data_IF_422784181036
#
_entry.id   IF_422784181036
#
_cell.length_a   1.000
_cell.length_b   1.000
_cell.length_c   1.000
_cell.angle_alpha   90.00
_cell.angle_beta   90.00
_cell.angle_gamma   90.00
#
_symmetry.space_group_name_H-M   'P 1'
#
loop_
_entity.id
_entity.type
_entity.pdbx_description
1 polymer ?
#
# COMPACT_ATOMS: atom_id res chain seq x y z
N UNK A 1 -18.75 -6.81 -29.69
CA UNK A 1 -17.36 -6.34 -28.96
C UNK A 1 -17.25 -4.87 -29.39
N UNK A 2 -17.50 -3.40 -28.62
CA UNK A 2 -17.13 -2.47 -28.63
C UNK A 2 -15.75 -2.25 -29.11
N UNK A 3 -15.54 -1.23 -29.71
CA UNK A 3 -13.96 -1.18 -30.32
C UNK A 3 -13.14 -0.48 -29.20
N UNK A 4 -11.79 -0.05 -29.53
CA UNK A 4 -11.13 0.67 -28.67
C UNK A 4 -11.77 2.24 -27.92
N UNK A 5 -11.57 2.73 -27.21
CA UNK A 5 -11.77 4.16 -26.87
C UNK A 5 -10.92 4.69 -25.96
N UNK A 6 -10.74 6.13 -25.78
CA UNK A 6 -9.63 7.24 -24.48
C UNK A 6 -10.59 6.94 -23.43
N UNK A 7 -9.96 6.95 -22.27
CA UNK A 7 -10.18 6.71 -20.96
C UNK A 7 -10.56 8.33 -20.22
N UNK A 8 -9.39 9.56 -20.83
CA UNK A 8 -9.29 10.35 -20.35
C UNK A 8 -9.96 11.51 -21.18
N UNK A 9 -10.08 12.88 -20.66
CA UNK A 9 -10.90 14.04 -21.49
C UNK A 9 -9.49 15.35 -21.37
N UNK A 10 -8.62 15.36 -20.28
CA UNK A 10 -7.52 15.85 -20.28
C UNK A 10 -6.36 15.46 -21.28
N UNK A 11 -5.51 15.70 -22.34
CA UNK A 11 -4.80 15.04 -23.14
C UNK A 11 -3.84 16.50 -22.79
N UNK A 12 -3.09 17.04 -21.90
CA UNK A 12 -1.91 17.67 -21.71
C UNK A 12 -1.06 16.99 -21.20
N UNK A 13 0.15 17.30 -21.43
CA UNK A 13 0.97 16.31 -21.23
C UNK A 13 1.47 14.99 -20.99
N UNK A 14 1.95 14.47 -20.06
CA UNK A 14 1.76 12.82 -20.05
C UNK A 14 0.64 12.34 -19.21
N UNK A 15 0.17 11.44 -19.60
CA UNK A 15 -1.43 10.93 -19.17
C UNK A 15 -0.94 8.93 -19.16
N UNK A 16 -0.42 8.71 -17.94
CA UNK A 16 0.23 7.43 -17.77
C UNK A 16 0.08 6.81 -16.69
N UNK A 17 0.61 5.28 -16.92
CA UNK A 17 0.26 4.55 -15.39
C UNK A 17 -0.93 3.91 -14.88
N UNK A 18 -1.75 3.69 -16.11
CA UNK A 18 -2.81 3.51 -15.78
C UNK A 18 -3.66 2.18 -15.26
N UNK A 19 -4.17 1.99 -13.97
CA UNK A 19 -4.39 0.72 -12.92
C UNK A 19 -6.34 0.48 -12.83
N UNK A 20 -7.03 -0.35 -13.11
CA UNK A 20 -8.30 -0.64 -13.52
C UNK A 20 -8.98 -1.68 -12.72
N UNK A 21 -9.77 -1.21 -12.08
CA UNK A 21 -10.57 -2.60 -11.32
C UNK A 21 -12.17 -2.54 -11.56
N UNK A 22 -12.72 -3.83 -12.35
CA UNK A 22 -14.10 -4.21 -12.25
C UNK A 22 -15.25 -3.70 -10.61
N UNK A 23 -15.83 -3.15 -11.04
CA UNK A 23 -17.22 -2.32 -9.43
C UNK A 23 -18.51 -3.96 -9.53
N UNK A 24 -18.61 -4.19 -8.48
CA UNK A 24 -19.61 -4.78 -8.11
C UNK A 24 -21.15 -4.75 -8.92
N UNK A 25 -21.14 -3.59 -9.24
CA UNK A 25 -22.24 -3.17 -10.34
C UNK A 25 -22.18 -3.81 -11.34
N UNK A 26 -21.23 -4.04 -12.06
CA UNK A 26 -21.06 -4.23 -13.74
C UNK A 26 -19.60 -3.66 -13.69
N UNK A 27 -19.88 -2.00 -13.53
CA UNK A 27 -19.03 -1.31 -13.90
C UNK A 27 -17.46 -1.86 -13.69
N UNK A 28 -16.60 -0.37 -13.70
CA UNK A 28 -15.34 -0.45 -13.55
C UNK A 28 -14.70 1.16 -13.23
N UNK A 29 -14.10 0.69 -13.05
CA UNK A 29 -12.73 2.68 -12.32
C UNK A 29 -11.35 2.12 -12.89
N UNK A 30 -11.29 3.21 -13.76
CA UNK A 30 -9.74 3.40 -14.14
C UNK A 30 -9.48 4.85 -13.32
N UNK A 31 -8.04 4.21 -12.82
CA UNK A 31 -7.33 5.38 -12.48
C UNK A 31 -5.66 5.49 -12.68
N UNK A 32 -4.99 7.08 -13.18
CA UNK A 32 -4.16 6.70 -14.34
C UNK A 32 -2.97 8.13 -13.58
N UNK A 33 -2.01 8.48 -13.68
CA UNK A 33 -1.22 9.97 -13.41
C UNK A 33 -1.31 10.58 -14.43
N UNK A 34 -1.53 12.37 -14.35
CA UNK A 34 -1.99 13.09 -15.07
C UNK A 34 -1.06 14.24 -14.90
N UNK A 35 0.17 14.52 -15.69
CA UNK A 35 0.98 15.68 -15.60
C UNK A 35 0.58 16.94 -15.99
N UNK A 36 0.12 17.64 -15.06
CA UNK A 36 -0.06 19.24 -15.29
C UNK A 36 -1.64 19.38 -15.05
N UNK A 37 -2.52 18.42 -14.86
CA UNK A 37 -3.85 18.62 -15.09
C UNK A 37 -4.46 19.44 -13.36
N UNK A 38 -3.52 19.20 -12.39
CA UNK A 38 -3.92 19.98 -10.89
C UNK A 38 -3.02 21.41 -10.98
N UNK A 39 -2.29 21.56 -12.08
CA UNK A 39 -1.64 23.02 -12.36
C UNK A 39 0.21 22.13 -11.72
N UNK A 40 0.72 21.40 -11.22
CA UNK A 40 1.66 21.03 -10.54
C UNK A 40 1.95 19.99 -10.47
N UNK A 41 2.81 19.27 -11.17
CA UNK A 41 3.37 18.38 -11.95
C UNK A 41 2.59 16.54 -11.71
N UNK A 42 2.49 15.84 -11.59
CA UNK A 42 1.95 14.66 -11.85
C UNK A 42 0.42 14.31 -10.70
N UNK A 43 -0.41 14.78 -10.94
CA UNK A 43 -1.52 13.86 -10.11
C UNK A 43 -2.32 12.87 -10.20
N UNK A 44 -2.95 11.95 -9.14
CA UNK A 44 -3.75 10.76 -9.60
C UNK A 44 -5.40 11.06 -9.80
N UNK A 45 -5.66 10.77 -11.12
CA UNK A 45 -6.98 11.05 -11.69
C UNK A 45 -7.60 9.45 -11.82
N UNK A 46 -9.38 9.46 -11.90
CA UNK A 46 -9.94 8.83 -12.48
C UNK A 46 -11.43 8.85 -13.08
N UNK A 47 -11.72 7.74 -13.59
CA UNK A 47 -12.70 7.78 -14.10
C UNK A 47 -13.88 6.56 -14.37
N UNK A 48 -14.70 6.65 -13.86
CA UNK A 48 -15.84 5.12 -13.42
C UNK A 48 -16.78 5.42 -14.72
N UNK A 49 -17.13 3.98 -14.86
CA UNK A 49 -17.91 3.62 -15.84
C UNK A 49 -18.90 2.57 -15.45
N UNK A 50 -19.75 2.90 -16.00
CA UNK A 50 -21.02 1.82 -16.27
C UNK A 50 -20.66 0.35 -17.46
N UNK A 51 -21.67 -0.52 -16.72
CA UNK A 51 -21.91 -1.84 -16.97
C UNK A 51 -21.41 -1.97 -18.41
N UNK A 52 -22.38 -1.07 -19.22
CA UNK A 52 -22.46 -0.67 -21.06
C UNK A 52 -20.96 0.15 -21.17
N UNK A 53 -20.06 0.53 -20.31
CA UNK A 53 -19.23 1.39 -21.01
C UNK A 53 -18.80 3.13 -20.88
N UNK A 54 -20.35 3.17 -20.25
CA UNK A 54 -20.57 4.79 -20.52
C UNK A 54 -20.13 5.05 -19.14
N UNK A 55 -19.42 6.72 -19.38
CA UNK A 55 -18.64 7.11 -18.03
C UNK A 55 -19.93 7.60 -17.36
N UNK A 56 -19.60 7.31 -15.99
CA UNK A 56 -20.71 7.96 -15.06
C UNK A 56 -19.65 9.29 -14.11
N UNK A 57 -20.23 10.17 -14.52
CA UNK A 57 -19.49 11.44 -14.15
C UNK A 57 -18.59 11.48 -15.09
N UNK A 58 -17.74 12.94 -14.60
CA UNK A 58 -16.52 13.61 -15.50
C UNK A 58 -15.46 12.39 -14.38
N UNK A 59 -14.18 13.10 -14.77
CA UNK A 59 -13.05 12.64 -14.60
C UNK A 59 -13.46 13.43 -12.81
N UNK A 60 -12.61 12.65 -12.00
CA UNK A 60 -12.32 13.13 -11.04
C UNK A 60 -10.68 12.93 -10.44
N UNK A 61 -10.48 14.08 -9.84
CA UNK A 61 -8.90 14.21 -8.85
C UNK A 61 -9.11 13.06 -7.59
N UNK A 62 -8.07 12.49 -7.28
CA UNK A 62 -8.26 11.25 -6.32
C UNK A 62 -7.67 11.88 -4.70
N UNK A 63 -6.46 12.18 -5.14
CA UNK A 63 -5.28 12.68 -4.38
C UNK A 63 -5.67 14.51 -3.92
N UNK A 64 -5.35 15.20 -2.61
CA UNK A 64 -6.39 16.06 -2.34
C UNK A 64 -4.50 17.15 -2.20
N UNK A 65 -3.64 16.27 -1.88
CA UNK A 65 -2.16 16.99 -2.10
C UNK A 65 -1.80 16.68 -3.61
N UNK A 66 -1.37 18.21 -4.44
CA UNK A 66 -1.28 18.74 -5.25
C UNK A 66 0.51 19.29 -5.67
N UNK A 67 1.22 19.29 -4.68
CA UNK A 67 2.61 19.97 -4.40
C UNK A 67 3.50 18.72 -4.85
N UNK A 68 4.41 18.37 -5.94
CA UNK A 68 5.22 17.56 -6.14
C UNK A 68 4.51 16.41 -6.85
N UNK A 69 5.39 15.66 -6.97
CA UNK A 69 4.66 14.66 -8.04
C UNK A 69 4.08 13.46 -7.29
N UNK A 70 2.57 12.83 -7.89
CA UNK A 70 2.04 11.92 -6.80
C UNK A 70 1.85 10.39 -8.43
N UNK A 71 2.33 9.66 -7.57
CA UNK A 71 2.27 8.21 -8.66
C UNK A 71 3.47 7.44 -8.02
N UNK A 72 2.88 6.01 -8.78
CA UNK A 72 2.36 5.80 -9.96
C UNK A 72 0.64 4.91 -8.74
N UNK A 73 -0.45 4.88 -9.46
CA UNK A 73 -1.44 4.66 -8.76
C UNK A 73 -1.57 3.22 -8.50
N UNK A 74 -2.63 2.20 -7.74
CA UNK A 74 -2.89 0.84 -7.37
C UNK A 74 -4.55 1.27 -7.24
N UNK A 75 -5.51 0.23 -7.97
CA UNK A 75 -6.99 0.37 -7.36
C UNK A 75 -7.16 -0.95 -7.09
N UNK A 76 -8.32 -1.18 -6.01
CA UNK A 76 -9.03 -2.31 -6.10
C UNK A 76 -10.61 -2.17 -5.41
N UNK A 77 -11.46 -3.11 -5.92
CA UNK A 77 -12.83 -3.20 -5.68
C UNK A 77 -13.14 -3.01 -4.37
N UNK A 78 -14.39 -3.14 -3.29
CA UNK A 78 -14.17 -3.48 -2.07
C UNK A 78 -15.01 -4.38 -2.15
N UNK A 79 -15.43 -5.23 -0.79
CA UNK A 79 -16.53 -5.96 -0.85
C UNK A 79 -17.78 -5.69 -0.59
N UNK A 80 -17.84 -4.00 -0.05
CA UNK A 80 -18.96 -3.34 0.53
C UNK A 80 -19.49 -2.40 -1.14
N UNK A 81 -18.76 -2.66 -2.13
CA UNK A 81 -18.98 -2.10 -3.19
C UNK A 81 -18.19 -0.79 -3.60
N UNK A 82 -17.97 0.04 -2.80
CA UNK A 82 -16.39 0.75 -2.41
C UNK A 82 -15.92 0.33 -3.70
N UNK A 83 -14.24 1.04 -3.45
CA UNK A 83 -13.13 0.84 -3.71
C UNK A 83 -12.08 2.01 -3.19
N UNK A 84 -10.49 1.33 -3.38
CA UNK A 84 -9.61 2.07 -2.55
C UNK A 84 -8.65 2.06 -3.60
N UNK A 85 -7.76 3.52 -3.93
CA UNK A 85 -7.07 3.83 -4.50
C UNK A 85 -5.98 4.31 -3.63
N UNK A 86 -4.30 3.64 -3.71
CA UNK A 86 -3.37 3.49 -2.97
C UNK A 86 -2.51 4.37 -4.24
N UNK A 87 -1.23 5.29 -3.93
CA UNK A 87 -0.02 5.84 -4.51
C UNK A 87 0.58 6.23 -3.89
N UNK A 88 2.24 6.85 -4.40
CA UNK A 88 3.01 6.98 -3.99
C UNK A 88 2.98 9.37 -3.75
N UNK A 89 3.45 9.71 -2.82
CA UNK A 89 3.34 11.14 -2.66
C UNK A 89 4.52 11.78 -2.60
N UNK A 90 5.22 13.00 -2.99
CA UNK A 90 6.67 13.33 -3.16
C UNK A 90 6.45 14.08 -1.66
N UNK A 91 7.08 14.52 -0.87
CA UNK A 91 6.96 15.39 0.48
C UNK A 91 6.10 15.98 1.05
N UNK A 92 4.85 14.51 0.95
CA UNK A 92 3.60 14.90 1.70
C UNK A 92 4.46 14.43 3.13
N UNK A 93 4.42 13.91 3.46
CA UNK A 93 4.99 13.33 4.89
C UNK A 93 6.33 14.22 5.48
N UNK A 94 6.59 14.88 4.82
CA UNK A 94 8.06 15.83 5.21
C UNK A 94 9.65 15.10 4.85
N UNK A 95 9.57 13.99 4.34
CA UNK A 95 10.92 13.49 3.76
C UNK A 95 10.55 12.29 2.80
N UNK A 96 10.70 12.57 1.83
CA UNK A 96 11.13 11.59 -0.02
C UNK A 96 9.33 11.63 0.16
N UNK A 97 9.01 10.17 -0.10
CA UNK A 97 7.55 9.67 -0.34
C UNK A 97 7.35 8.71 0.12
N UNK A 98 6.06 9.44 0.66
CA UNK A 98 5.13 8.47 1.49
C UNK A 98 3.81 7.19 0.35
N UNK A 99 3.56 6.84 1.28
CA UNK A 99 2.54 5.66 0.23
C UNK A 99 1.29 6.36 1.08
N UNK A 100 0.22 6.48 0.25
CA UNK A 100 -0.97 7.17 0.60
C UNK A 100 -2.20 7.00 -0.04
N UNK A 101 -3.23 6.67 0.38
CA UNK A 101 -5.14 6.10 -0.18
C UNK A 101 -6.18 6.98 0.37
N UNK A 102 -7.07 6.36 -0.85
CA UNK A 102 -8.12 7.35 -0.32
C UNK A 102 -9.19 6.23 -0.92
N UNK A 103 -10.47 6.02 0.14
CA UNK A 103 -11.75 5.22 0.10
C UNK A 103 -12.75 5.91 -0.66
N UNK A 104 -13.32 5.20 -1.48
CA UNK A 104 -14.57 5.40 -2.30
C UNK A 104 -15.86 4.69 -1.85
N UNK A 105 -17.03 5.24 -1.43
CA UNK A 105 -18.44 4.61 -1.40
C UNK A 105 -18.49 3.95 -3.01
N UNK A 106 -19.82 2.94 -2.69
CA UNK A 106 -20.35 2.10 -3.78
C UNK A 106 -20.24 3.20 -4.93
N UNK A 107 -20.96 4.08 -4.65
CA UNK A 107 -21.89 5.23 -5.27
C UNK A 107 -20.42 6.57 -5.94
N UNK A 108 -19.29 6.02 -5.93
CA UNK A 108 -18.16 7.20 -5.84
C UNK A 108 -17.80 8.20 -5.53
N UNK A 109 -18.49 8.37 -4.40
CA UNK A 109 -18.29 9.65 -3.45
C UNK A 109 -16.86 8.79 -2.57
N UNK A 110 -16.57 10.00 -2.34
CA UNK A 110 -15.33 10.05 -1.29
C UNK A 110 -15.64 9.52 0.17
N UNK A 111 -14.69 8.23 0.89
CA UNK A 111 -15.45 7.73 1.75
C UNK A 111 -14.41 8.08 2.86
N UNK A 112 -14.55 9.20 3.71
CA UNK A 112 -13.50 9.43 4.73
C UNK A 112 -12.45 10.87 4.22
N UNK A 113 -11.23 10.44 4.41
CA UNK A 113 -10.28 11.55 4.00
C UNK A 113 -9.16 10.94 3.56
N UNK A 114 -8.26 11.21 2.60
CA UNK A 114 -6.99 10.65 2.34
C UNK A 114 -6.11 10.53 3.90
N UNK A 115 -5.47 9.79 3.50
CA UNK A 115 -4.62 8.66 4.58
C UNK A 115 -3.83 7.85 4.26
N UNK A 116 -2.50 8.22 5.36
CA UNK A 116 -0.88 7.84 5.10
C UNK A 116 -1.02 6.23 5.05
N UNK A 117 -0.37 5.37 4.58
CA UNK A 117 -0.17 4.16 4.73
C UNK A 117 0.56 3.59 5.36
N UNK A 118 2.16 4.10 5.14
CA UNK A 118 3.32 3.81 5.66
C UNK A 118 3.44 4.66 7.16
N UNK A 119 4.05 3.91 8.04
CA UNK A 119 4.16 4.72 8.83
C UNK A 119 5.80 5.15 9.85
N UNK A 120 6.55 4.42 8.40
CA UNK A 120 7.73 4.36 8.56
C UNK A 120 7.93 5.75 7.43
N UNK A 121 8.77 7.00 7.74
CA UNK A 121 8.60 7.97 6.68
C UNK A 121 10.05 8.56 6.52
N UNK A 122 11.24 7.68 6.90
CA UNK A 122 12.47 8.02 6.88
C UNK A 122 13.09 7.71 5.48
N UNK A 123 13.58 8.72 4.21
CA UNK A 123 13.62 7.96 3.10
C UNK A 123 12.77 7.68 2.20
N UNK A 124 12.59 7.08 1.30
CA UNK A 124 11.23 6.81 0.26
C UNK A 124 10.36 5.52 0.28
N UNK A 125 9.06 6.05 0.35
CA UNK A 125 8.21 4.87 0.01
C UNK A 125 7.54 5.06 -0.86
N UNK A 126 7.41 3.79 -1.71
CA UNK A 126 7.23 3.98 -3.16
C UNK A 126 5.84 2.72 -3.79
N UNK A 127 5.88 2.82 -4.60
CA UNK A 127 5.37 1.70 -5.51
C UNK A 127 4.29 0.63 -4.55
N UNK A 128 3.12 1.59 -4.53
CA UNK A 128 2.00 0.53 -3.78
C UNK A 128 1.23 -0.52 -4.82
N UNK A 129 0.98 -1.32 -4.05
CA UNK A 129 -0.18 -2.17 -4.71
C UNK A 129 -1.16 -2.86 -3.53
N UNK A 130 -2.30 -3.15 -3.95
CA UNK A 130 -3.60 -3.21 -3.53
C UNK A 130 -4.42 -4.37 -3.30
N UNK A 131 -5.16 -4.90 -2.57
CA UNK A 131 -5.69 -5.61 -2.65
C UNK A 131 -7.07 -6.23 -1.75
N UNK A 132 -8.27 -6.36 -2.48
CA UNK A 132 -9.49 -6.45 -1.16
C UNK A 132 -9.27 -8.15 -0.61
N UNK A 133 -9.92 -8.56 0.43
CA UNK A 133 -9.69 -9.29 1.07
C UNK A 133 -10.78 -9.72 1.47
N UNK A 134 -10.96 -11.23 1.44
CA UNK A 134 -12.57 -12.12 1.52
C UNK A 134 -13.38 -11.61 2.47
N UNK A 135 -12.71 -10.97 3.90
CA UNK A 135 -13.56 -10.48 5.25
C UNK A 135 -13.84 -9.40 4.91
N UNK A 136 -13.98 -8.56 3.86
CA UNK A 136 -14.21 -7.20 3.71
C UNK A 136 -13.15 -5.84 3.54
N UNK A 137 -11.80 -6.54 4.55
CA UNK A 137 -10.70 -5.89 4.44
C UNK A 137 -9.80 -5.61 2.92
N UNK A 138 -8.54 -4.87 3.21
CA UNK A 138 -7.38 -4.67 2.23
C UNK A 138 -6.31 -4.63 2.65
N UNK A 139 -5.19 -5.36 1.49
CA UNK A 139 -3.76 -4.92 1.99
C UNK A 139 -2.96 -4.03 0.64
N UNK A 140 -2.28 -3.37 2.06
CA UNK A 140 -1.83 -2.42 0.55
C UNK A 140 -0.20 -2.94 0.99
N UNK A 141 0.92 -3.29 0.07
CA UNK A 141 1.74 -3.43 0.13
C UNK A 141 3.20 -2.18 -0.89
N UNK A 142 4.30 -2.56 -0.27
CA UNK A 142 4.84 -1.34 -1.33
C UNK A 142 5.89 -1.36 -0.67
N UNK A 143 7.20 -0.77 -1.26
CA UNK A 143 8.59 -0.61 -1.37
C UNK A 143 9.15 0.29 -0.16
N UNK A 144 10.15 0.37 0.93
CA UNK A 144 10.61 1.20 1.65
C UNK A 144 11.92 0.91 1.62
N UNK A 145 12.33 1.78 1.84
CA UNK A 145 14.18 2.26 1.77
C UNK A 145 14.26 2.45 3.50
N UNK A 146 15.70 1.92 3.53
CA UNK A 146 16.45 1.94 4.93
C UNK A 146 15.58 1.82 6.29
N UNK A 147 13.99 1.07 6.37
CA UNK A 147 13.11 0.77 7.01
C UNK A 147 13.73 -0.55 8.04
N UNK A 148 14.34 -1.37 7.80
CA UNK A 148 15.20 -2.41 8.43
C UNK A 148 16.86 -2.19 8.15
N UNK A 149 16.93 -1.10 8.31
CA UNK A 149 18.59 -0.73 8.77
C UNK A 149 19.11 -1.18 6.86
N UNK A 150 19.03 -1.84 5.98
CA UNK A 150 19.15 -2.06 4.59
C UNK A 150 18.70 -1.27 4.14
N UNK A 151 19.20 -1.45 2.92
CA UNK A 151 19.12 -0.77 1.61
C UNK A 151 17.19 -0.49 1.17
N UNK A 152 16.71 -1.51 0.41
CA UNK A 152 15.16 -1.57 0.38
C UNK A 152 14.39 -3.17 0.97
N UNK A 153 13.29 -2.68 1.58
CA UNK A 153 12.53 -4.27 1.46
C UNK A 153 11.40 -4.35 0.97
N UNK A 154 10.11 -4.89 1.09
CA UNK A 154 8.73 -4.93 0.72
C UNK A 154 8.14 -5.10 2.29
N UNK A 155 7.23 -3.94 1.93
CA UNK A 155 6.43 -3.68 3.55
C UNK A 155 4.86 -3.76 3.06
N UNK A 156 4.08 -4.02 4.25
CA UNK A 156 2.46 -4.26 4.30
C UNK A 156 1.68 -3.72 5.26
N UNK A 157 0.52 -3.22 4.80
CA UNK A 157 -0.31 -2.72 6.33
C UNK A 157 -1.75 -3.49 5.73
N UNK A 158 -2.53 -3.95 6.31
CA UNK A 158 -3.70 -4.98 6.54
C UNK A 158 -4.51 -4.07 6.97
N UNK A 159 -5.78 -3.60 6.45
CA UNK A 159 -6.90 -2.86 7.03
C UNK A 159 -8.06 -3.46 7.10
N UNK A 160 -8.68 -3.51 8.02
CA UNK A 160 -9.82 -4.06 8.17
C UNK A 160 -11.46 -3.47 7.65
N UNK A 161 -12.39 -4.33 7.00
CA UNK A 161 -13.38 -3.37 6.49
C UNK A 161 -13.64 -1.69 6.32
N UNK A 162 -13.85 -1.78 7.48
CA UNK A 162 -14.06 -0.52 8.34
C UNK A 162 -12.68 0.86 8.04
N UNK A 163 -11.73 0.48 6.71
CA UNK A 163 -10.56 1.13 6.65
C UNK A 163 -9.75 1.32 7.67
N UNK A 164 -9.90 0.81 8.96
CA UNK A 164 -8.77 0.94 10.32
C UNK A 164 -7.87 0.13 9.99
N UNK A 165 -6.40 0.85 10.09
CA UNK A 165 -5.30 -0.50 9.66
C UNK A 165 -5.55 -1.28 10.79
N UNK A 166 -4.90 -2.87 10.60
CA UNK A 166 -5.02 -3.56 11.47
C UNK A 166 -3.63 -3.31 12.12
N UNK A 167 -3.62 -3.39 13.74
CA UNK A 167 -2.75 -3.08 14.46
C UNK A 167 -1.49 -4.51 14.22
N UNK A 168 -0.76 -3.81 12.99
CA UNK A 168 0.66 -4.72 13.11
C UNK A 168 1.64 -4.54 14.53
N UNK A 169 2.19 -5.50 14.87
CA UNK A 169 3.29 -5.57 16.27
C UNK A 169 4.30 -5.43 15.39
N UNK A 170 5.33 -4.17 15.83
CA UNK A 170 6.09 -3.89 14.93
C UNK A 170 7.16 -5.20 15.34
N UNK A 171 7.36 -6.04 14.43
CA UNK A 171 9.02 -6.52 14.71
C UNK A 171 8.64 -8.26 15.05
N UNK A 172 8.18 -8.72 15.03
CA UNK A 172 8.01 -10.49 14.55
C UNK A 172 8.52 -11.11 13.23
N UNK A 173 9.10 -11.13 12.71
CA UNK A 173 10.11 -12.09 12.11
C UNK A 173 9.63 -13.17 13.32
N UNK A 174 9.67 -14.03 13.11
CA UNK A 174 9.15 -15.05 14.00
C UNK A 174 10.19 -16.05 12.77
N UNK A 175 11.67 -15.69 13.13
CA UNK A 175 12.51 -16.99 12.64
C UNK A 175 12.41 -18.53 13.72
N UNK A 176 11.53 -18.91 13.31
CA UNK A 176 10.89 -19.87 13.76
C UNK A 176 9.58 -20.65 13.70
N UNK A 177 9.20 -20.74 12.66
CA UNK A 177 7.76 -21.70 12.01
C UNK A 177 8.74 -23.38 13.07
N UNK A 178 8.54 -23.78 13.82
CA UNK A 178 9.10 -25.28 14.23
C UNK A 178 7.71 -25.79 14.11
N UNK A 179 7.01 -26.42 12.99
CA UNK A 179 5.68 -27.17 12.76
C UNK A 179 5.93 -28.55 14.49
N UNK A 180 4.67 -27.95 14.97
CA UNK A 180 4.06 -28.76 15.97
C UNK A 180 3.23 -29.89 15.76
N UNK A 181 3.38 -31.28 15.34
CA UNK A 181 2.61 -32.11 15.01
C UNK A 181 1.42 -32.35 16.16
N UNK A 182 0.45 -32.81 16.35
CA UNK A 182 -0.50 -33.28 17.10
C UNK A 182 -0.10 -34.16 18.06
N UNK A 183 0.92 -34.28 19.17
CA UNK A 183 0.60 -34.92 20.39
C UNK A 183 1.70 -34.23 21.94
N UNK A 184 1.09 -34.28 22.78
CA UNK A 184 1.50 -33.13 24.35
C UNK A 184 3.09 -33.25 24.29
N UNK A 185 3.45 -32.17 24.66
CA UNK A 185 3.58 -31.82 26.16
C UNK A 185 4.72 -30.47 25.84
N UNK A 186 4.50 -29.69 27.04
CA UNK A 186 4.90 -28.14 26.50
C UNK A 186 6.90 -28.12 26.92
N UNK A 187 7.41 -27.67 26.22
CA UNK A 187 9.04 -27.46 26.87
C UNK A 187 8.95 -26.51 27.38
N UNK A 188 9.71 -26.15 28.46
CA UNK A 188 9.81 -24.92 29.59
C UNK A 188 11.01 -24.28 28.89
N UNK A 189 10.97 -23.41 28.25
CA UNK A 189 11.60 -22.54 27.78
C UNK A 189 12.25 -21.23 28.84
N UNK A 190 13.13 -21.91 30.11
CA UNK A 190 13.96 -21.29 30.73
C UNK A 190 15.05 -20.58 30.43
N UNK A 191 14.99 -18.90 30.39
CA UNK A 191 15.78 -18.10 30.70
C UNK A 191 17.50 -18.53 29.55
N UNK A 192 16.95 -17.16 28.93
CA UNK A 192 18.58 -16.69 28.06
C UNK A 192 18.97 -15.22 28.69
N UNK A 193 19.28 -15.59 30.31
CA UNK A 193 19.95 -14.70 30.65
C UNK A 193 21.14 -14.09 29.96
N UNK A 194 21.31 -13.02 29.78
CA UNK A 194 22.93 -12.31 29.35
C UNK A 194 23.51 -12.92 30.59
N UNK A 195 24.48 -13.82 30.52
CA UNK A 195 25.75 -14.05 31.20
C UNK A 195 26.16 -15.26 31.02
N UNK A 196 27.36 -15.56 30.40
CA UNK A 196 28.00 -16.14 30.40
C UNK A 196 29.92 -16.18 29.34
N UNK A 197 30.11 -15.04 29.11
CA UNK A 197 31.70 -14.83 27.93
C UNK A 197 32.57 -15.73 28.99
N UNK A 198 32.62 -17.06 28.51
CA UNK A 198 34.21 -17.49 28.86
C UNK A 198 35.00 -18.23 27.97
N UNK A 199 36.21 -17.79 27.95
CA UNK A 199 37.24 -18.34 27.57
C UNK A 199 37.64 -19.43 26.69
N UNK A 200 38.42 -19.34 25.96
CA UNK A 200 38.92 -20.26 25.00
C UNK A 200 40.39 -20.27 25.70
N UNK A 201 41.16 -21.55 26.18
CA UNK A 201 42.19 -21.64 26.76
C UNK A 201 43.65 -21.58 25.68
N UNK A 202 44.35 -20.65 26.17
CA UNK A 202 46.11 -21.59 26.15
C UNK A 202 46.58 -21.94 27.26
N UNK A 203 47.02 -22.69 26.96
CA UNK A 203 47.91 -23.68 28.34
C UNK A 203 49.33 -23.66 27.42
N UNK A 204 50.37 -23.13 28.21
CA UNK A 204 51.79 -23.94 28.48
C UNK A 204 52.64 -22.73 29.49
N UNK A 205 53.17 -23.60 30.33
CA UNK A 205 53.39 -22.94 31.63
C UNK A 205 55.00 -22.86 31.27
N UNK A 206 55.62 -21.65 32.16
CA UNK A 206 56.99 -21.81 31.96
C UNK A 206 57.36 -22.00 33.57
N UNK A 207 58.58 -22.74 33.33
CA UNK A 207 59.94 -23.21 34.39
C UNK A 207 60.73 -22.87 34.46
#
# INVERSE_FOLDING_TARGET
MGGEFQVNTYTTDWQEVPSVTGLNDGGFVVTWMSDGQDGNGGGIYGQRYAADGTATGGEFQVNTVTTDWQGPPSVTALNDGGFVVTWGSNGQDGNGYGVYGQRYAADGTVAGVEFQVNTYTTDHQYYPSVTALKDGGFVVTWQSWGQDGEYSGVYGRRYAANGTAGGGVPGQHVYGVAWRTASGMPVDTAQYRASDMTRIRRSRRSA
#
